data_IF_187105195243
#
_entry.id   IF_187105195243
#
_cell.length_a   1.000
_cell.length_b   1.000
_cell.length_c   1.000
_cell.angle_alpha   90.00
_cell.angle_beta   90.00
_cell.angle_gamma   90.00
#
_symmetry.space_group_name_H-M   'P 1'
#
loop_
_entity.id
_entity.type
_entity.pdbx_description
1 polymer ?
#
# COMPACT_ATOMS: atom_id res chain seq x y z
N UNK A 1 -6.27 3.79 -15.64
CA UNK A 1 -5.33 4.10 -16.60
C UNK A 1 -4.06 4.03 -16.28
N UNK A 2 -2.90 3.61 -16.59
CA UNK A 2 -1.62 3.88 -16.41
C UNK A 2 -0.88 5.28 -16.40
N UNK A 3 -0.48 6.55 -16.04
CA UNK A 3 -0.10 7.34 -16.28
C UNK A 3 1.24 7.28 -17.44
N UNK A 4 1.27 6.86 -18.96
CA UNK A 4 2.43 6.41 -19.66
C UNK A 4 3.31 7.78 -19.61
N UNK A 5 5.12 6.96 -19.03
CA UNK A 5 5.54 8.04 -19.25
C UNK A 5 5.52 8.43 -17.69
N UNK A 6 5.13 8.02 -16.35
CA UNK A 6 5.57 8.04 -14.81
C UNK A 6 6.49 7.34 -14.35
N UNK A 7 7.55 7.92 -14.11
CA UNK A 7 8.64 6.67 -13.24
C UNK A 7 7.82 6.59 -11.83
N UNK A 8 7.53 5.83 -11.07
CA UNK A 8 7.21 5.14 -10.11
C UNK A 8 8.46 5.20 -9.01
N UNK A 9 9.67 5.74 -9.40
CA UNK A 9 10.50 5.64 -8.46
C UNK A 9 10.70 7.21 -8.17
N UNK A 10 10.10 8.38 -9.11
CA UNK A 10 10.65 9.53 -8.60
C UNK A 10 9.93 9.85 -7.10
N UNK A 11 10.88 10.80 -6.57
CA UNK A 11 10.77 11.53 -5.22
C UNK A 11 9.22 12.38 -5.46
N UNK A 12 8.11 11.55 -4.31
CA UNK A 12 6.60 12.44 -4.04
C UNK A 12 6.14 11.36 -3.31
N UNK A 13 5.27 11.91 -2.69
CA UNK A 13 4.36 11.32 -2.01
C UNK A 13 3.49 10.32 -2.73
N UNK A 14 3.33 9.58 -2.56
CA UNK A 14 2.26 7.88 -2.93
C UNK A 14 1.04 7.59 -1.77
N UNK A 15 -0.05 7.84 -2.55
CA UNK A 15 -1.27 7.42 -1.34
C UNK A 15 -1.76 6.20 -2.22
N UNK A 16 -1.52 4.95 -1.22
CA UNK A 16 -1.71 3.77 -1.60
C UNK A 16 -3.13 3.29 -1.01
N UNK A 17 -3.79 2.36 -1.98
CA UNK A 17 -4.90 1.59 -1.25
C UNK A 17 -4.66 0.09 -2.18
N UNK A 18 -4.36 -1.60 -1.28
CA UNK A 18 -4.03 -2.50 -1.19
C UNK A 18 -5.28 -3.29 -0.73
N UNK A 19 -6.30 -4.14 -1.51
CA UNK A 19 -7.58 -4.99 -0.82
C UNK A 19 -7.17 -6.15 -0.36
N UNK A 20 -7.75 -6.53 0.34
CA UNK A 20 -8.04 -8.50 0.88
C UNK A 20 -8.42 -9.04 -0.18
N UNK A 21 -7.87 -10.17 -0.48
CA UNK A 21 -8.55 -11.28 -1.37
C UNK A 21 -9.81 -11.30 -1.52
N UNK A 22 -10.73 -11.00 -2.27
CA UNK A 22 -12.09 -10.45 -2.49
C UNK A 22 -12.97 -9.64 -1.54
N UNK A 23 -11.91 -8.95 -0.83
CA UNK A 23 -12.42 -7.66 0.22
C UNK A 23 -12.89 -8.28 1.06
N UNK A 24 -12.42 -9.46 1.83
CA UNK A 24 -12.80 -10.45 3.30
C UNK A 24 -12.46 -9.73 4.08
N UNK A 25 -12.88 -10.09 4.96
CA UNK A 25 -12.65 -8.55 6.30
C UNK A 25 -11.72 -9.69 7.17
N UNK A 26 -11.07 -9.39 6.68
CA UNK A 26 -9.77 -10.59 7.27
C UNK A 26 -9.21 -9.98 8.58
N UNK A 27 -8.79 -8.64 8.46
CA UNK A 27 -8.12 -7.63 9.55
C UNK A 27 -8.70 -7.25 10.74
N UNK A 28 -9.82 -8.01 11.46
CA UNK A 28 -10.48 -7.22 12.86
C UNK A 28 -9.86 -7.85 13.94
N UNK A 29 -9.12 -8.80 13.86
CA UNK A 29 -8.10 -9.10 15.32
C UNK A 29 -7.64 -7.95 15.62
N UNK A 30 -6.87 -7.07 16.55
CA UNK A 30 -6.33 -6.44 16.98
C UNK A 30 -5.04 -6.55 16.90
N UNK A 31 -4.76 -7.80 17.37
CA UNK A 31 -3.11 -8.43 16.79
C UNK A 31 -2.56 -7.94 15.73
N UNK A 32 -3.58 -8.63 15.00
CA UNK A 32 -3.44 -8.55 13.36
C UNK A 32 -3.48 -6.73 12.93
N UNK A 33 -4.09 -6.49 13.10
CA UNK A 33 -3.99 -4.58 13.03
C UNK A 33 -2.51 -4.41 13.84
N UNK A 34 -2.63 -4.32 15.15
CA UNK A 34 -1.03 -4.08 15.45
C UNK A 34 0.10 -4.74 14.50
N UNK A 35 0.07 -5.98 14.22
CA UNK A 35 1.66 -6.79 13.55
C UNK A 35 1.25 -5.83 12.03
N UNK A 36 0.44 -5.65 11.42
CA UNK A 36 0.14 -5.23 10.03
C UNK A 36 1.21 -3.73 9.85
N UNK A 37 0.50 -2.82 11.21
CA UNK A 37 1.01 -1.48 11.11
C UNK A 37 2.69 -1.12 11.54
N UNK A 38 2.62 -2.08 12.45
CA UNK A 38 4.34 -2.12 13.17
C UNK A 38 5.05 -3.10 11.61
N UNK A 39 4.75 -3.67 11.18
CA UNK A 39 5.34 -4.36 9.92
C UNK A 39 5.58 -3.37 9.10
N UNK A 40 4.69 -2.02 8.45
CA UNK A 40 4.73 -1.23 7.08
C UNK A 40 5.39 0.07 7.29
N UNK A 41 5.86 0.05 9.42
CA UNK A 41 6.51 0.89 9.68
C UNK A 41 8.24 0.74 9.57
N UNK A 42 8.33 -0.68 9.64
CA UNK A 42 9.78 -1.04 9.62
C UNK A 42 9.86 -1.29 7.63
N UNK A 43 9.58 -1.40 6.72
CA UNK A 43 9.45 -1.10 5.46
C UNK A 43 11.22 -0.07 5.24
N UNK A 44 11.08 0.99 5.38
CA UNK A 44 12.55 2.05 5.56
C UNK A 44 14.23 0.97 5.97
N UNK A 45 13.56 -0.23 6.99
CA UNK A 45 15.09 -1.19 7.34
C UNK A 45 15.50 -1.87 6.59
N UNK A 46 14.41 -2.23 5.83
CA UNK A 46 14.62 -3.52 4.46
C UNK A 46 15.57 -2.92 3.74
N UNK A 47 15.73 -4.32 2.96
CA UNK A 47 17.40 -3.96 2.05
C UNK A 47 16.75 -3.52 1.23
N UNK A 48 17.02 -2.40 0.52
CA UNK A 48 16.80 -1.33 -1.00
C UNK A 48 15.20 -0.70 -0.86
N UNK A 49 14.89 -0.70 0.73
CA UNK A 49 14.04 0.42 1.05
C UNK A 49 14.02 1.65 1.78
N UNK A 50 15.35 1.96 1.94
CA UNK A 50 15.43 3.06 2.63
C UNK A 50 15.20 4.32 2.44
N UNK A 51 14.91 4.49 1.19
CA UNK A 51 14.57 5.58 0.67
C UNK A 51 13.04 6.09 0.83
N UNK A 52 12.20 5.49 1.30
CA UNK A 52 10.82 5.65 1.98
C UNK A 52 11.32 6.03 3.09
N UNK A 53 9.75 7.07 3.25
CA UNK A 53 9.80 7.90 4.27
C UNK A 53 7.87 7.24 4.69
N UNK A 54 7.91 6.48 5.70
CA UNK A 54 6.19 6.23 6.40
C UNK A 54 5.78 7.48 6.68
N UNK A 55 4.36 8.07 5.90
CA UNK A 55 3.80 8.69 6.56
C UNK A 55 2.64 8.23 7.19
N UNK A 56 1.22 8.45 6.72
CA UNK A 56 -0.10 7.20 7.61
C UNK A 56 -0.34 5.96 6.59
N UNK A 57 -0.69 5.14 7.76
CA UNK A 57 -0.59 3.88 7.36
C UNK A 57 -2.19 3.77 8.24
N UNK A 58 -3.45 2.99 7.99
CA UNK A 58 -3.98 2.68 8.34
C UNK A 58 -4.75 0.81 8.12
N UNK A 59 -5.01 0.18 8.83
CA UNK A 59 -5.93 -1.15 8.38
C UNK A 59 -6.95 -0.91 8.67
N UNK A 60 -7.87 -0.99 7.43
CA UNK A 60 -9.05 -1.76 7.51
C UNK A 60 -9.53 -2.98 7.77
N UNK A 61 -10.92 -3.36 7.75
CA UNK A 61 -11.17 -4.91 7.96
C UNK A 61 -10.82 -5.39 6.44
N UNK A 62 -10.56 -5.27 5.70
CA UNK A 62 -10.90 -5.77 4.17
C UNK A 62 -9.70 -4.73 3.37
N UNK A 63 -9.32 -4.19 3.75
CA UNK A 63 -7.89 -3.28 3.21
C UNK A 63 -7.41 -2.52 4.33
N UNK A 64 -6.03 -1.51 3.23
CA UNK A 64 -5.40 -0.63 3.92
C UNK A 64 -5.11 0.26 3.19
N UNK A 65 -4.70 1.07 3.72
CA UNK A 65 -4.26 3.00 3.31
C UNK A 65 -3.13 2.92 3.49
N UNK A 66 -2.26 3.29 2.59
CA UNK A 66 -0.89 3.99 3.39
C UNK A 66 0.02 4.95 2.55
N UNK A 67 0.12 6.40 3.06
CA UNK A 67 0.63 7.48 2.45
C UNK A 67 1.98 7.31 2.83
N UNK A 68 2.85 7.21 1.58
CA UNK A 68 4.57 7.07 1.47
C UNK A 68 5.20 8.06 0.87
N UNK A 69 5.78 8.66 1.17
CA UNK A 69 7.44 9.45 0.54
C UNK A 69 8.49 8.60 0.36
N UNK A 70 8.60 8.68 -1.01
CA UNK A 70 9.86 8.46 -1.74
C UNK A 70 10.86 9.77 -1.53
N UNK A 71 12.27 9.63 -1.07
CA UNK A 71 12.87 10.68 -0.80
C UNK A 71 13.84 11.11 -2.42
N UNK A 72 14.38 10.12 -2.74
CA UNK A 72 15.24 10.15 -3.55
C UNK A 72 14.79 8.97 -4.72
N UNK A 73 14.85 9.68 -6.14
CA UNK A 73 14.87 8.72 -7.30
C UNK A 73 16.00 7.80 -7.38
N UNK A 74 15.90 6.42 -6.79
CA UNK A 74 17.05 5.70 -7.82
C UNK A 74 16.81 5.88 -9.35
N UNK A 75 17.81 6.80 -9.69
CA UNK A 75 17.66 6.99 -11.07
C UNK A 75 18.82 5.71 -11.59
N UNK A 76 18.38 5.20 -12.62
CA UNK A 76 18.99 4.23 -13.62
C UNK A 76 19.12 4.99 -14.55
N UNK A 77 19.27 5.29 -15.69
CA UNK A 77 19.17 5.97 -16.51
C UNK A 77 19.04 4.84 -17.50
N UNK A 78 18.75 3.74 -17.42
CA UNK A 78 18.18 2.62 -18.17
C UNK A 78 16.48 2.54 -17.86
N UNK A 79 15.50 3.38 -19.12
CA UNK A 79 14.07 2.46 -19.41
C UNK A 79 13.97 0.88 -18.80
N UNK A 80 12.98 1.05 -18.27
CA UNK A 80 12.56 -0.43 -17.73
C UNK A 80 12.15 -1.28 -18.86
N UNK A 81 12.83 -2.61 -19.00
CA UNK A 81 13.00 -3.10 -20.12
C UNK A 81 12.37 -4.85 -19.90
N UNK A 82 11.32 -4.54 -18.97
CA UNK A 82 10.75 -5.99 -18.42
C UNK A 82 9.34 -5.67 -17.30
N UNK A 83 8.45 -6.60 -17.39
CA UNK A 83 7.73 -6.09 -16.28
C UNK A 83 7.82 -7.11 -14.83
N UNK A 84 9.41 -6.98 -14.62
CA UNK A 84 9.49 -6.93 -13.36
C UNK A 84 9.61 -6.01 -12.63
N UNK A 85 9.00 -5.55 -11.08
CA UNK A 85 8.95 -4.90 -10.19
C UNK A 85 10.18 -4.78 -9.86
N UNK A 86 10.55 -3.36 -10.36
CA UNK A 86 11.70 -2.63 -9.89
C UNK A 86 12.00 -2.28 -8.71
N UNK A 87 13.47 -2.73 -8.19
CA UNK A 87 13.62 -2.03 -7.03
C UNK A 87 13.42 -0.82 -6.47
N UNK A 88 13.49 -0.45 -5.16
CA UNK A 88 12.86 0.60 -4.87
C UNK A 88 11.54 1.53 -5.56
N UNK A 89 10.29 1.08 -5.89
CA UNK A 89 9.81 1.55 -6.36
C UNK A 89 8.48 1.60 -5.27
N UNK A 90 7.22 2.18 -5.17
CA UNK A 90 6.31 1.93 -4.39
C UNK A 90 5.73 0.89 -4.48
N UNK A 91 5.84 -0.26 -5.60
CA UNK A 91 5.31 -1.33 -5.43
C UNK A 91 6.43 -2.85 -5.00
N UNK A 92 7.78 -2.56 -4.92
CA UNK A 92 8.70 -3.33 -4.49
C UNK A 92 8.34 -3.26 -2.96
N UNK A 93 7.64 -1.77 -2.50
CA UNK A 93 7.70 -1.53 -0.91
C UNK A 93 6.12 -2.63 -0.45
N UNK A 94 5.00 -2.81 -1.68
CA UNK A 94 3.90 -3.43 -1.45
C UNK A 94 3.77 -4.52 -2.05
N UNK A 95 5.50 -5.07 -2.23
CA UNK A 95 5.35 -6.22 -2.72
C UNK A 95 5.87 -6.63 -1.33
N UNK A 96 6.87 -6.23 -0.64
CA UNK A 96 7.68 -6.92 -0.28
C UNK A 96 6.76 -7.06 1.71
N UNK A 97 6.10 -6.08 1.72
CA UNK A 97 5.05 -6.02 2.63
C UNK A 97 3.92 -7.13 2.67
N UNK A 98 3.42 -7.08 1.49
CA UNK A 98 2.19 -9.02 1.20
C UNK A 98 2.90 -9.59 1.07
N UNK A 99 4.05 -10.16 0.94
CA UNK A 99 5.05 -11.33 0.92
C UNK A 99 5.31 -11.48 2.37
N UNK A 100 5.68 -10.73 3.01
CA UNK A 100 6.22 -10.95 4.54
C UNK A 100 4.98 -11.13 5.47
N UNK A 101 3.65 -10.00 5.54
CA UNK A 101 2.28 -10.43 6.06
C UNK A 101 1.58 -11.50 5.78
N UNK A 102 1.88 -11.99 4.75
CA UNK A 102 1.07 -12.97 4.46
C UNK A 102 1.77 -14.45 5.06
N UNK A 103 2.82 -14.44 5.04
CA UNK A 103 3.77 -15.77 5.35
C UNK A 103 3.67 -15.63 6.83
N UNK A 104 3.71 -14.42 7.64
CA UNK A 104 3.39 -14.29 9.13
C UNK A 104 2.11 -14.58 10.00
N UNK A 105 1.05 -14.19 9.19
CA UNK A 105 -0.37 -14.41 9.11
C UNK A 105 -0.94 -15.74 9.19
N UNK A 106 -0.22 -16.65 8.40
CA UNK A 106 -0.42 -17.78 8.11
C UNK A 106 0.32 -18.49 9.13
N UNK A 107 1.67 -18.37 9.61
CA UNK A 107 2.34 -19.25 10.92
C UNK A 107 1.96 -18.84 11.90
N UNK A 108 1.75 -17.49 12.44
CA UNK A 108 1.46 -16.84 13.73
C UNK A 108 -0.11 -16.80 14.16
N UNK A 109 -0.73 -16.23 12.99
CA UNK A 109 -2.08 -15.59 13.06
C UNK A 109 -3.12 -16.47 13.07
N UNK A 110 -3.22 -17.63 12.93
CA UNK A 110 -3.69 -18.96 12.63
C UNK A 110 -4.96 -18.93 11.11
N UNK A 111 -4.31 -18.40 10.34
CA UNK A 111 -4.75 -18.01 9.01
C UNK A 111 -4.31 -19.44 8.27
N UNK A 112 -5.31 -20.04 7.23
CA UNK A 112 -4.70 -21.48 6.60
C UNK A 112 -4.02 -21.17 5.70
N UNK A 113 -2.75 -22.16 5.45
CA UNK A 113 -1.54 -21.76 4.58
C UNK A 113 -2.19 -21.66 3.06
N UNK A 114 -3.09 -22.15 2.79
CA UNK A 114 -4.04 -22.03 1.51
C UNK A 114 -5.03 -20.56 1.37
N UNK A 115 -4.87 -20.05 2.05
CA UNK A 115 -6.12 -18.52 2.45
C UNK A 115 -4.47 -17.33 1.13
N UNK A 116 -5.94 -17.06 0.31
CA UNK A 116 -5.29 -15.46 -0.26
C UNK A 116 -5.52 -15.07 0.69
N UNK A 117 -4.59 -14.02 1.10
CA UNK A 117 -5.01 -12.77 2.11
C UNK A 117 -4.71 -11.54 0.87
N UNK A 118 -3.99 -11.56 0.30
CA UNK A 118 -4.01 -10.20 -0.52
C UNK A 118 -4.73 -10.18 -1.97
N UNK A 119 -5.43 -9.16 -2.31
CA UNK A 119 -5.86 -9.48 -4.00
C UNK A 119 -4.55 -8.94 -4.39
N UNK A 120 -4.83 -9.82 -5.77
CA UNK A 120 -3.35 -9.03 -7.07
C UNK A 120 -4.24 -7.82 -7.33
N UNK A 121 -2.85 -7.06 -7.27
CA UNK A 121 -2.41 -6.03 -7.40
C UNK A 121 -2.84 -4.53 -6.37
N UNK A 122 -2.98 -2.94 -6.85
CA UNK A 122 -3.00 -2.41 -5.85
C UNK A 122 -3.48 -1.00 -6.63
N UNK A 123 -3.80 -0.32 -5.84
CA UNK A 123 -4.54 1.15 -6.48
C UNK A 123 -3.11 2.23 -6.01
N UNK A 124 -2.87 3.01 -7.00
CA UNK A 124 -2.01 4.41 -6.66
C UNK A 124 -2.63 5.59 -6.75
N UNK A 125 -2.25 6.55 -6.07
CA UNK A 125 -2.29 7.96 -6.51
C UNK A 125 -1.30 9.15 -6.24
N UNK A 126 -0.94 9.39 -7.00
CA UNK A 126 0.32 10.23 -6.85
C UNK A 126 -0.16 12.10 -6.38
N UNK A 127 0.24 12.49 -5.28
CA UNK A 127 -0.21 13.78 -4.72
C UNK A 127 0.69 14.40 -5.24
N UNK A 128 0.11 15.53 -5.56
CA UNK A 128 0.75 17.08 -6.26
C UNK A 128 1.09 18.48 -5.41
N UNK A 129 0.27 18.10 -4.99
CA UNK A 129 0.11 19.91 -3.62
C UNK A 129 -0.20 19.16 -2.12
N UNK A 130 0.28 20.23 -1.48
CA UNK A 130 0.54 20.39 -0.28
C UNK A 130 -1.11 20.23 0.46
N UNK A 131 -1.84 20.95 0.04
CA UNK A 131 -3.56 20.85 0.22
C UNK A 131 -4.08 19.43 -0.13
N UNK A 132 -3.67 18.50 -1.18
CA UNK A 132 -4.16 17.19 -1.38
C UNK A 132 -3.50 15.98 -0.13
N UNK A 133 -2.08 16.59 -0.08
CA UNK A 133 -1.45 15.90 1.33
C UNK A 133 -2.40 15.66 2.30
N UNK A 134 -2.49 16.74 2.86
CA UNK A 134 -3.01 17.01 4.43
C UNK A 134 -4.68 16.64 4.03
N UNK A 135 -5.13 16.54 3.08
CA UNK A 135 -6.82 15.89 2.53
C UNK A 135 -6.82 14.48 2.71
N UNK A 136 -5.34 13.72 2.35
CA UNK A 136 -5.51 12.53 2.01
C UNK A 136 -4.73 12.08 3.67
N UNK A 137 -4.14 12.76 3.66
CA UNK A 137 -3.77 12.46 5.43
C UNK A 137 -5.21 12.28 6.84
N UNK A 138 -5.85 13.41 6.43
CA UNK A 138 -7.08 13.62 7.21
C UNK A 138 -8.26 12.02 6.66
N UNK A 139 -7.80 11.94 5.48
CA UNK A 139 -8.76 10.69 5.06
C UNK A 139 -8.26 9.74 5.64
N UNK A 140 -7.12 9.44 5.82
CA UNK A 140 -6.63 8.21 6.18
C UNK A 140 -6.80 8.11 7.69
N UNK A 141 -6.69 9.34 8.54
CA UNK A 141 -7.00 9.25 10.02
C UNK A 141 -8.55 8.81 10.28
N UNK A 142 -9.39 9.70 9.67
CA UNK A 142 -10.88 9.11 9.91
C UNK A 142 -10.98 7.92 9.32
N UNK A 143 -10.78 7.52 8.52
CA UNK A 143 -11.83 6.58 7.82
C UNK A 143 -12.01 5.27 8.95
N UNK A 144 -11.38 4.23 9.70
CA UNK A 144 -11.58 3.81 10.94
C UNK A 144 -13.15 3.96 11.78
N UNK A 145 -12.82 5.47 12.07
CA UNK A 145 -14.47 6.40 12.14
C UNK A 145 -15.59 5.68 11.35
N UNK A 146 -15.44 6.53 10.33
CA UNK A 146 -16.31 5.85 9.19
C UNK A 146 -16.58 4.92 8.40
N UNK A 147 -15.73 3.85 9.04
CA UNK A 147 -15.65 2.20 8.70
C UNK A 147 -17.72 2.01 8.05
N UNK A 148 -18.03 1.70 9.09
CA UNK A 148 -19.20 1.71 9.22
C UNK A 148 -20.13 2.74 7.69
N UNK A 149 -19.65 3.53 7.72
CA UNK A 149 -20.64 4.50 6.48
C UNK A 149 -19.92 4.11 5.27
N UNK A 150 -18.64 3.75 4.88
CA UNK A 150 -17.36 4.09 3.90
C UNK A 150 -17.88 2.58 3.19
N UNK A 151 -18.16 1.74 4.20
CA UNK A 151 -18.07 0.47 3.42
C UNK A 151 -18.14 0.04 1.51
N UNK A 152 -19.43 0.40 0.93
CA UNK A 152 -19.54 0.74 0.36
C UNK A 152 -18.56 2.22 -1.22
N UNK A 153 -17.76 2.83 -0.70
CA UNK A 153 -17.45 4.39 -1.03
C UNK A 153 -15.84 3.62 -0.75
N UNK A 154 -15.24 2.65 -0.68
CA UNK A 154 -14.03 2.06 -1.23
C UNK A 154 -13.75 2.26 -2.84
N UNK A 155 -14.69 1.44 -3.57
CA UNK A 155 -15.20 1.74 -5.08
C UNK A 155 -15.01 2.90 -5.79
N UNK A 156 -15.53 3.72 -5.12
CA UNK A 156 -15.32 5.50 -6.03
C UNK A 156 -14.67 5.79 -5.18
N UNK A 157 -13.41 5.46 -4.29
CA UNK A 157 -11.96 6.01 -3.87
C UNK A 157 -10.79 5.53 -5.51
N UNK A 158 -10.97 4.01 -5.30
CA UNK A 158 -10.20 3.28 -6.07
C UNK A 158 -10.63 3.61 -7.68
N UNK A 159 -11.40 4.06 -8.27
CA UNK A 159 -11.59 4.47 -9.17
C UNK A 159 -11.17 5.68 -9.64
N UNK A 160 -10.64 6.47 -8.69
CA UNK A 160 -10.00 7.76 -8.73
C UNK A 160 -8.19 7.44 -8.85
N UNK A 161 -7.82 6.35 -8.46
CA UNK A 161 -6.57 5.56 -8.48
C UNK A 161 -6.61 4.75 -9.41
N UNK A 162 -5.27 4.81 -9.86
CA UNK A 162 -3.89 4.47 -10.86
C UNK A 162 -3.95 2.54 -10.37
N UNK A 163 -4.76 1.83 -11.02
CA UNK A 163 -4.29 0.30 -10.88
C UNK A 163 -3.06 -0.69 -11.22
N UNK A 164 -2.81 -1.59 -10.63
CA UNK A 164 -1.06 -2.10 -10.81
C UNK A 164 -1.53 -3.89 -11.28
N UNK A 165 -1.56 -3.82 -11.56
CA UNK A 165 -2.24 -5.59 -11.93
C UNK A 165 -0.14 -6.10 -12.11
N UNK A 166 -0.60 -7.45 -11.62
CA UNK A 166 0.90 -7.90 -11.51
C UNK A 166 0.63 -9.38 -11.30
#
# INVERSE_FOLDING_TARGET
MRLQGWNYRAAGYYFLTFCTYQRQCLFEAEAVIAYLETTWRRIPTWKGLSQFHIDEFVVMPNHVHALLWILKSVVRHDAPKSNKVEPGSASAAVGAFRSTTSRQLKSQYGFDPDDKIWQRGFYDRIIRDEKELENVREYIRQNPLRWAEDRDNLDELVSKMTYHPW
#
